data_IF_964403129763
#
_entry.id   IF_964403129763
#
_cell.length_a   1.000
_cell.length_b   1.000
_cell.length_c   1.000
_cell.angle_alpha   90.00
_cell.angle_beta   90.00
_cell.angle_gamma   90.00
#
_symmetry.space_group_name_H-M   'P 1'
#
loop_
_entity.id
_entity.type
_entity.pdbx_description
1 polymer ?
#
# COMPACT_ATOMS: atom_id res chain seq x y z
N UNK A 1 -7.92 31.52 -40.66
CA UNK A 1 -7.39 31.06 -39.50
C UNK A 1 -8.27 29.68 -39.62
N UNK A 2 -7.53 28.52 -39.75
CA UNK A 2 -8.08 27.42 -40.00
C UNK A 2 -8.27 26.43 -38.36
N UNK A 3 -9.47 26.21 -37.65
CA UNK A 3 -9.12 25.55 -36.68
C UNK A 3 -9.48 23.90 -36.82
N UNK A 4 -8.51 23.75 -38.27
CA UNK A 4 -9.14 22.26 -38.04
C UNK A 4 -7.47 21.34 -37.88
N UNK A 5 -7.27 20.24 -37.35
CA UNK A 5 -6.33 19.46 -37.36
C UNK A 5 -5.70 18.80 -38.18
N UNK A 6 -4.67 18.67 -38.37
CA UNK A 6 -3.67 18.08 -39.76
C UNK A 6 -4.29 17.08 -39.55
N UNK A 7 -4.46 15.67 -40.78
CA UNK A 7 -3.77 14.32 -41.15
C UNK A 7 -3.55 13.85 -40.25
N UNK A 8 -2.45 14.51 -39.92
CA UNK A 8 -1.57 13.43 -38.88
C UNK A 8 -2.17 13.71 -37.45
N UNK A 9 -2.64 15.11 -37.00
CA UNK A 9 -3.15 14.82 -36.12
C UNK A 9 -4.33 14.38 -35.77
N UNK A 10 -5.22 14.13 -36.56
CA UNK A 10 -6.06 13.02 -36.82
C UNK A 10 -6.26 11.55 -36.83
N UNK A 11 -5.11 11.24 -37.22
CA UNK A 11 -4.81 9.62 -37.42
C UNK A 11 -4.35 9.50 -35.93
N UNK A 12 -3.90 10.92 -35.21
CA UNK A 12 -3.54 9.99 -33.75
C UNK A 12 -4.68 10.57 -32.92
N UNK A 13 -5.80 10.61 -33.44
CA UNK A 13 -6.84 11.46 -32.40
C UNK A 13 -7.03 12.51 -31.73
N UNK A 14 -6.26 13.50 -31.91
CA UNK A 14 -5.68 14.98 -31.49
C UNK A 14 -7.40 15.61 -32.49
N UNK A 15 -7.61 16.37 -31.57
CA UNK A 15 -8.60 17.39 -31.18
C UNK A 15 -8.39 19.00 -31.13
N UNK A 16 -8.94 19.75 -31.72
CA UNK A 16 -8.54 21.87 -31.69
C UNK A 16 -7.90 21.56 -30.55
N UNK A 17 -8.88 21.02 -29.29
CA UNK A 17 -9.17 21.34 -27.73
C UNK A 17 -7.84 20.50 -27.41
N UNK A 18 -7.15 19.36 -27.41
CA UNK A 18 -5.87 18.66 -27.80
C UNK A 18 -4.79 19.96 -28.00
N UNK A 19 -4.76 20.47 -28.72
CA UNK A 19 -3.80 21.48 -28.95
C UNK A 19 -3.77 22.69 -27.90
N UNK A 20 -4.32 23.28 -27.37
CA UNK A 20 -4.94 23.83 -26.43
C UNK A 20 -4.19 23.32 -25.28
N UNK A 21 -5.02 22.26 -24.69
CA UNK A 21 -4.37 21.91 -23.90
C UNK A 21 -2.73 21.49 -23.53
N UNK A 22 -2.33 20.82 -25.29
CA UNK A 22 -0.43 20.86 -24.82
C UNK A 22 -0.25 22.17 -25.26
N UNK A 23 -0.51 23.29 -26.05
CA UNK A 23 0.20 24.32 -25.88
C UNK A 23 1.40 24.63 -24.32
N UNK A 24 0.64 24.20 -23.29
CA UNK A 24 1.72 24.74 -22.33
C UNK A 24 2.18 23.81 -21.81
N UNK A 25 2.29 22.56 -22.29
CA UNK A 25 3.01 20.95 -21.42
C UNK A 25 4.26 20.79 -22.87
N UNK A 26 4.03 21.11 -24.05
CA UNK A 26 4.57 20.78 -25.08
C UNK A 26 6.22 21.06 -24.81
N UNK A 27 6.54 22.20 -24.46
CA UNK A 27 7.69 22.72 -24.36
C UNK A 27 8.30 23.35 -22.58
N UNK A 28 7.39 22.18 -21.86
CA UNK A 28 7.80 22.10 -20.41
C UNK A 28 8.74 20.74 -20.08
N UNK A 29 9.43 20.73 -19.24
CA UNK A 29 10.23 19.99 -18.53
C UNK A 29 9.98 19.71 -17.46
N UNK A 30 8.90 18.69 -17.00
CA UNK A 30 8.43 18.66 -15.65
C UNK A 30 9.29 17.68 -14.99
N UNK A 31 9.79 18.19 -13.69
CA UNK A 31 10.47 17.31 -13.00
C UNK A 31 9.34 17.01 -11.80
N UNK A 32 9.23 15.26 -12.16
CA UNK A 32 8.24 14.97 -11.12
C UNK A 32 9.03 14.41 -10.30
N UNK A 33 9.46 15.46 -9.50
CA UNK A 33 10.25 14.80 -7.65
C UNK A 33 11.46 14.02 -7.51
N UNK A 34 11.97 13.99 -6.78
CA UNK A 34 13.51 13.00 -6.97
C UNK A 34 11.90 11.67 -6.65
N UNK A 35 12.38 10.86 -7.33
CA UNK A 35 11.57 9.18 -6.64
C UNK A 35 12.16 8.76 -5.41
N UNK A 36 13.64 9.26 -4.77
CA UNK A 36 14.31 8.78 -3.64
C UNK A 36 13.35 9.78 -2.17
N UNK A 37 12.47 11.05 -2.66
CA UNK A 37 12.67 11.95 -2.10
C UNK A 37 11.46 11.18 -1.03
N UNK A 38 11.19 10.51 0.52
CA UNK A 38 10.31 10.57 1.09
C UNK A 38 9.13 11.53 1.47
N UNK A 39 8.76 12.05 0.50
CA UNK A 39 7.20 13.07 1.10
C UNK A 39 6.12 12.08 1.53
N UNK A 40 6.19 11.64 3.16
CA UNK A 40 5.18 11.31 3.58
C UNK A 40 5.46 12.03 5.02
N UNK A 41 3.93 11.78 5.80
CA UNK A 41 3.81 12.46 7.19
C UNK A 41 4.45 11.69 8.55
N UNK A 42 5.23 12.80 9.32
CA UNK A 42 6.02 11.91 10.11
C UNK A 42 5.25 10.80 10.95
N UNK A 43 5.74 9.44 11.48
CA UNK A 43 5.20 8.86 11.82
C UNK A 43 4.69 8.92 13.42
N UNK A 44 3.21 8.33 13.30
CA UNK A 44 1.92 9.37 14.54
C UNK A 44 1.66 7.84 15.21
N UNK A 45 1.55 8.24 16.76
CA UNK A 45 1.81 7.08 17.25
C UNK A 45 0.61 6.23 17.43
N UNK A 46 1.33 4.95 17.16
CA UNK A 46 0.41 3.29 17.45
C UNK A 46 0.38 2.64 18.42
N UNK A 47 -0.90 1.83 18.15
CA UNK A 47 -1.15 1.26 19.58
C UNK A 47 -0.91 -0.02 19.51
N UNK A 48 -0.16 -0.33 18.55
CA UNK A 48 1.02 -1.82 18.53
C UNK A 48 2.38 -1.74 18.19
N UNK A 49 2.66 -2.60 18.11
CA UNK A 49 4.23 -2.66 17.35
C UNK A 49 3.99 -3.75 16.22
N UNK A 50 4.87 -3.46 15.09
CA UNK A 50 4.52 -5.05 14.45
C UNK A 50 5.72 -4.97 13.89
N UNK A 51 6.24 -6.27 13.25
CA UNK A 51 8.07 -6.52 12.98
C UNK A 51 7.97 -7.64 11.67
N UNK A 52 8.63 -7.88 10.73
CA UNK A 52 8.64 -8.71 10.09
C UNK A 52 10.26 -9.20 9.85
N UNK A 53 10.13 -10.64 10.28
CA UNK A 53 11.59 -10.95 10.47
C UNK A 53 11.69 -12.31 9.40
N UNK A 54 12.86 -12.62 8.80
CA UNK A 54 13.32 -13.53 7.89
C UNK A 54 14.35 -14.53 8.46
N UNK A 55 14.18 -15.68 8.61
CA UNK A 55 15.17 -16.84 8.54
C UNK A 55 15.13 -17.69 7.42
N UNK A 56 16.09 -17.65 6.67
CA UNK A 56 16.11 -18.50 5.28
C UNK A 56 15.11 -18.24 4.61
N UNK A 57 13.90 -18.84 3.86
CA UNK A 57 13.13 -18.78 3.06
C UNK A 57 11.70 -18.62 3.93
N UNK A 58 12.31 -18.56 5.30
CA UNK A 58 10.87 -18.63 6.16
C UNK A 58 10.91 -17.15 6.65
N UNK A 59 9.52 -16.38 6.85
CA UNK A 59 8.83 -15.01 7.24
C UNK A 59 8.46 -15.10 8.20
N UNK A 60 8.48 -14.36 9.23
CA UNK A 60 7.24 -14.09 10.36
C UNK A 60 7.14 -12.74 10.66
N UNK A 61 5.39 -11.88 10.25
CA UNK A 61 4.83 -11.01 10.61
C UNK A 61 4.73 -11.11 11.82
N UNK A 62 4.72 -10.16 12.94
CA UNK A 62 4.11 -10.39 13.66
C UNK A 62 3.88 -8.74 14.72
N UNK A 63 2.50 -8.70 15.03
CA UNK A 63 1.85 -7.51 15.62
C UNK A 63 1.54 -7.93 17.16
N UNK A 64 2.29 -6.68 17.77
CA UNK A 64 1.72 -7.06 19.10
C UNK A 64 1.11 -5.45 20.03
N UNK A 65 -0.16 -5.96 20.57
CA UNK A 65 -0.81 -4.88 21.43
C UNK A 65 -0.06 -3.92 22.10
N UNK A 66 -0.03 -2.74 22.12
CA UNK A 66 0.28 -2.01 23.50
C UNK A 66 -0.30 -1.42 24.36
N UNK A 67 -1.67 -1.15 23.89
CA UNK A 67 -2.75 0.06 24.67
C UNK A 67 -3.73 -1.62 25.27
N UNK A 68 -3.18 -2.48 25.36
CA UNK A 68 -4.47 -3.74 26.16
C UNK A 68 -5.37 -3.72 24.95
N UNK A 69 -6.28 -3.92 25.34
CA UNK A 69 -7.66 -4.75 24.90
C UNK A 69 -8.03 -3.58 23.67
N UNK A 70 -7.99 -2.80 23.45
CA UNK A 70 -8.35 -1.28 22.79
C UNK A 70 -7.15 -1.08 22.13
N UNK A 71 -6.40 -1.87 21.83
CA UNK A 71 -5.00 -1.94 20.56
C UNK A 71 -5.52 -1.89 19.08
N UNK A 72 -6.29 -2.78 19.09
CA UNK A 72 -7.00 -2.80 17.63
C UNK A 72 -8.09 -1.91 17.24
N UNK A 73 -8.77 -0.97 18.19
CA UNK A 73 -9.59 0.03 18.26
C UNK A 73 -9.41 0.78 17.32
N UNK A 74 -11.02 1.48 16.36
CA UNK A 74 -10.51 2.39 15.72
C UNK A 74 -10.15 4.00 16.19
N UNK A 75 -9.15 4.59 15.71
CA UNK A 75 -8.52 6.12 16.37
C UNK A 75 -9.84 6.93 16.23
N UNK A 76 -10.58 6.90 15.43
CA UNK A 76 -11.56 8.03 14.61
C UNK A 76 -12.56 7.00 13.78
N UNK A 77 -14.19 7.27 14.70
CA UNK A 77 -15.61 6.49 13.97
C UNK A 77 -16.21 7.82 13.20
N UNK A 78 -15.72 9.04 13.59
CA UNK A 78 -16.49 10.30 12.67
C UNK A 78 -16.76 10.07 11.17
N UNK A 79 -16.88 8.84 10.56
CA UNK A 79 -17.21 9.15 8.95
C UNK A 79 -16.89 7.57 8.20
N UNK A 80 -17.69 7.24 7.32
CA UNK A 80 -17.51 6.26 6.69
C UNK A 80 -16.36 5.86 6.44
N UNK A 81 -15.99 4.25 6.48
CA UNK A 81 -14.61 3.88 6.43
C UNK A 81 -13.35 4.35 6.88
N UNK A 82 -13.41 5.13 8.23
CA UNK A 82 -11.97 5.10 8.82
C UNK A 82 -11.62 4.30 9.73
N UNK A 83 -12.28 3.32 9.97
CA UNK A 83 -12.17 1.86 11.48
C UNK A 83 -11.82 0.77 10.26
N UNK A 84 -10.88 -0.17 11.31
CA UNK A 84 -10.42 -1.31 11.41
C UNK A 84 -9.20 -1.19 10.13
N UNK A 85 -8.88 -0.83 9.55
CA UNK A 85 -7.73 -0.67 9.28
C UNK A 85 -6.79 -1.95 9.23
N UNK A 86 -6.41 -2.45 8.24
CA UNK A 86 -5.84 -4.05 8.12
C UNK A 86 -4.10 -3.59 8.55
N UNK A 87 -3.46 -4.63 9.19
CA UNK A 87 -2.16 -4.36 9.24
C UNK A 87 -1.30 -4.62 8.30
N UNK A 88 0.16 -3.72 7.66
CA UNK A 88 0.37 -4.24 5.90
C UNK A 88 1.81 -3.85 6.56
N UNK A 89 2.67 -4.74 5.90
CA UNK A 89 4.50 -4.36 6.13
C UNK A 89 4.56 -4.62 4.36
N UNK A 90 5.53 -3.64 3.56
CA UNK A 90 6.09 -3.93 2.44
C UNK A 90 7.35 -4.71 2.88
N UNK A 91 7.62 -5.92 1.91
CA UNK A 91 9.11 -6.78 1.91
C UNK A 91 9.94 -5.41 1.02
N UNK A 92 11.52 -5.54 1.65
CA UNK A 92 12.61 -4.97 0.84
C UNK A 92 12.86 -5.53 -0.41
N UNK A 93 12.57 -6.45 -0.80
CA UNK A 93 12.78 -7.20 -2.17
C UNK A 93 11.46 -7.78 -2.57
N UNK A 94 11.24 -8.17 -3.57
CA UNK A 94 9.86 -8.72 -4.02
C UNK A 94 9.96 -10.40 -4.16
N UNK A 95 9.17 -11.19 -3.73
CA UNK A 95 9.36 -12.02 -3.64
C UNK A 95 8.09 -13.40 -4.09
N UNK A 96 8.52 -14.73 -4.75
CA UNK A 96 7.99 -15.74 -4.98
C UNK A 96 6.38 -15.79 -4.67
N UNK A 97 6.16 -16.65 -5.11
CA UNK A 97 4.29 -16.67 -4.40
C UNK A 97 4.52 -17.57 -3.20
N UNK A 98 3.76 -17.02 -2.08
CA UNK A 98 4.39 -17.17 -0.75
C UNK A 98 3.37 -18.54 -0.83
N UNK A 99 3.72 -19.28 0.44
CA UNK A 99 3.31 -20.82 0.97
C UNK A 99 2.77 -20.19 2.76
N UNK A 100 1.47 -20.28 2.70
CA UNK A 100 1.31 -19.73 4.09
C UNK A 100 1.82 -20.86 5.30
N UNK A 101 2.31 -20.83 6.28
CA UNK A 101 2.84 -21.76 7.21
C UNK A 101 1.89 -22.12 8.65
N UNK A 102 1.56 -20.91 9.23
CA UNK A 102 0.74 -20.69 9.90
C UNK A 102 0.36 -19.29 9.83
N UNK A 103 -0.96 -19.25 11.12
CA UNK A 103 -1.79 -17.67 10.89
C UNK A 103 -3.23 -17.44 9.99
N UNK A 104 -3.11 -18.93 8.76
CA UNK A 104 -4.16 -19.02 7.74
C UNK A 104 -5.41 -18.72 8.11
N UNK A 105 -6.31 -18.86 9.27
CA UNK A 105 -7.63 -18.37 9.80
C UNK A 105 -7.22 -17.09 10.04
N UNK A 106 -6.32 -15.91 10.45
CA UNK A 106 -6.25 -14.84 10.14
C UNK A 106 -6.58 -14.07 8.65
N UNK A 107 -6.44 -15.38 7.48
CA UNK A 107 -6.61 -14.00 6.31
C UNK A 107 -6.23 -13.78 5.80
N UNK A 108 -4.75 -13.43 6.00
CA UNK A 108 -3.36 -12.85 5.28
C UNK A 108 -3.83 -12.60 3.89
N UNK A 109 -3.16 -11.44 3.40
CA UNK A 109 -2.94 -11.31 2.19
C UNK A 109 -1.53 -11.59 1.62
N UNK A 110 -0.87 -12.05 1.03
CA UNK A 110 0.86 -12.10 0.69
C UNK A 110 0.86 -11.53 -0.80
N UNK A 111 1.62 -10.66 -1.28
CA UNK A 111 2.01 -10.61 -2.63
C UNK A 111 3.10 -10.40 -2.67
N UNK A 112 3.54 -10.11 -4.06
CA UNK A 112 5.35 -10.10 -4.38
C UNK A 112 5.79 -9.41 -3.42
N UNK A 113 4.55 -7.96 -3.20
CA UNK A 113 5.77 -6.76 -2.31
C UNK A 113 5.18 -6.86 -1.17
N UNK A 114 4.25 -6.60 -0.63
CA UNK A 114 3.60 -6.62 1.14
C UNK A 114 2.73 -8.14 1.37
N UNK A 115 2.70 -7.99 2.71
CA UNK A 115 1.76 -8.70 3.35
C UNK A 115 0.37 -8.13 4.28
N UNK A 116 -1.02 -8.12 4.30
CA UNK A 116 -1.69 -7.23 4.70
C UNK A 116 -2.85 -8.15 5.77
N UNK A 117 -3.09 -8.11 6.98
CA UNK A 117 -3.42 -9.01 7.81
C UNK A 117 -4.65 -8.11 8.13
N UNK A 118 -6.42 -8.64 8.06
CA UNK A 118 -7.10 -8.15 8.37
C UNK A 118 -6.90 -7.73 9.89
N UNK A 119 -7.67 -6.32 10.67
CA UNK A 119 -7.96 -5.81 11.50
C UNK A 119 -8.79 -7.11 12.55
N UNK A 120 -8.68 -8.05 13.62
CA UNK A 120 -9.41 -8.40 14.22
C UNK A 120 -11.18 -8.05 14.06
N UNK A 121 -12.40 -8.91 14.10
CA UNK A 121 -13.45 -7.96 15.14
C UNK A 121 -13.48 -7.18 16.54
N UNK A 122 -14.06 -6.06 16.08
CA UNK A 122 -13.90 -4.89 17.62
C UNK A 122 -14.40 -6.22 19.08
N UNK A 123 -15.01 -7.14 19.00
CA UNK A 123 -15.66 -7.82 20.21
C UNK A 123 -14.87 -8.36 20.40
N UNK A 124 -13.67 -8.69 20.00
CA UNK A 124 -12.62 -10.07 20.42
C UNK A 124 -11.57 -8.93 21.05
N UNK A 125 -11.25 -9.11 22.30
CA UNK A 125 -10.30 -8.20 22.82
C UNK A 125 -8.80 -8.55 22.15
N UNK A 126 -8.31 -7.37 21.83
CA UNK A 126 -6.36 -7.50 21.34
C UNK A 126 -5.40 -8.21 21.67
N UNK A 127 -5.09 -9.25 20.67
CA UNK A 127 -4.29 -10.04 21.48
C UNK A 127 -3.14 -10.09 20.28
N UNK A 128 -1.62 -10.50 20.35
CA UNK A 128 -0.56 -10.94 19.19
C UNK A 128 -1.47 -11.38 18.37
N UNK A 129 -0.47 -11.18 17.08
CA UNK A 129 -0.82 -11.62 16.03
C UNK A 129 0.30 -12.13 15.50
N UNK A 130 0.68 -13.90 15.13
CA UNK A 130 1.67 -13.99 13.69
C UNK A 130 0.87 -14.50 12.62
N UNK A 131 1.79 -14.40 11.61
CA UNK A 131 1.57 -14.92 10.55
C UNK A 131 3.27 -15.80 10.05
N UNK A 132 3.40 -16.64 10.09
CA UNK A 132 4.48 -17.12 9.37
C UNK A 132 4.23 -17.95 7.84
N UNK A 133 4.74 -17.30 6.99
CA UNK A 133 4.78 -18.05 5.55
C UNK A 133 6.50 -18.10 4.96
N UNK A 134 6.50 -19.03 3.97
CA UNK A 134 7.46 -18.81 3.00
C UNK A 134 7.52 -18.38 1.28
N UNK A 135 8.67 -17.54 1.09
CA UNK A 135 8.55 -17.85 0.17
C UNK A 135 10.54 -17.22 -0.51
N UNK A 136 10.60 -17.50 -1.49
CA UNK A 136 11.81 -16.61 -2.09
C UNK A 136 12.21 -15.43 -2.71
N UNK A 137 12.93 -14.67 -2.46
CA UNK A 137 12.95 -13.32 -3.51
C UNK A 137 13.03 -13.57 -4.51
N UNK A 138 13.11 -12.64 -5.82
CA UNK A 138 13.21 -12.29 -6.83
C UNK A 138 14.12 -11.33 -7.63
#
# INVERSE_FOLDING_TARGET
NSRIPSSNARNLRLSSDDARGFLFDRDIVAFYGDPAWQAKMADGKRNWKQDLTRKGDEYSFSITPTLGSASYAPVNENGVQRGYRPFITFFDQRLTKAEIVSGQELNPVITDTFILVPNPPSNKPAGPIEVVFRAKEI
#
